data_IF_967952162370
#
_entry.id   IF_967952162370
#
_cell.length_a   1.000
_cell.length_b   1.000
_cell.length_c   1.000
_cell.angle_alpha   90.00
_cell.angle_beta   90.00
_cell.angle_gamma   90.00
#
_symmetry.space_group_name_H-M   'P 1'
#
loop_
_entity.id
_entity.type
_entity.pdbx_description
1 polymer ?
#
# COMPACT_ATOMS: atom_id res chain seq x y z
N UNK A 1 17.15 -32.25 7.69
CA UNK A 1 16.07 -32.49 5.94
C UNK A 1 16.25 -31.35 5.13
N UNK A 2 17.44 -31.02 3.92
CA UNK A 2 16.82 -29.80 2.97
C UNK A 2 15.81 -29.65 2.23
N UNK A 3 14.77 -28.68 2.54
CA UNK A 3 13.79 -28.45 1.78
C UNK A 3 13.86 -27.98 0.59
N UNK A 4 13.11 -28.91 -0.60
CA UNK A 4 13.16 -28.33 -1.93
C UNK A 4 12.64 -26.73 -2.13
N UNK A 5 13.04 -26.21 -2.91
CA UNK A 5 12.95 -24.42 -3.31
C UNK A 5 11.69 -24.17 -3.33
N UNK A 6 10.62 -25.70 -3.97
CA UNK A 6 9.59 -25.38 -4.00
C UNK A 6 8.27 -25.44 -2.47
N UNK A 7 9.14 -26.05 -1.82
CA UNK A 7 8.45 -25.71 0.05
C UNK A 7 9.10 -24.52 0.06
N UNK A 8 10.32 -24.34 0.37
CA UNK A 8 10.53 -22.97 0.71
C UNK A 8 9.59 -21.48 0.31
N UNK A 9 9.20 -22.06 -1.00
CA UNK A 9 8.53 -21.03 -1.79
C UNK A 9 6.78 -21.03 -1.08
N UNK A 10 6.17 -22.02 -0.61
CA UNK A 10 5.39 -22.52 -0.12
C UNK A 10 5.09 -21.86 1.16
N UNK A 11 6.26 -21.40 2.26
CA UNK A 11 6.09 -21.00 3.67
C UNK A 11 6.81 -19.05 3.28
N UNK A 12 5.54 -18.65 3.96
CA UNK A 12 5.10 -16.90 3.30
C UNK A 12 5.13 -16.57 4.67
N UNK A 13 5.46 -15.38 4.81
CA UNK A 13 5.20 -14.75 6.69
C UNK A 13 3.55 -13.61 5.82
N UNK A 14 2.42 -13.87 6.28
CA UNK A 14 1.68 -13.18 6.15
C UNK A 14 1.83 -11.76 7.05
N UNK A 15 1.55 -10.78 5.64
CA UNK A 15 1.90 -9.43 6.45
C UNK A 15 0.80 -8.27 5.66
N UNK A 16 0.88 -6.95 6.67
CA UNK A 16 -0.01 -5.85 6.47
C UNK A 16 0.90 -4.66 5.84
N UNK A 17 0.31 -4.40 5.17
CA UNK A 17 1.33 -2.96 4.82
C UNK A 17 0.63 -2.11 4.75
N UNK A 18 0.67 -1.58 5.69
CA UNK A 18 0.00 0.23 6.61
C UNK A 18 0.51 1.60 5.52
N UNK A 19 0.18 2.12 4.71
CA UNK A 19 1.02 3.42 3.84
C UNK A 19 0.45 4.06 3.37
N UNK A 20 1.36 5.57 3.26
CA UNK A 20 0.50 6.41 2.98
C UNK A 20 1.54 6.75 1.96
N UNK A 21 0.84 6.20 0.59
CA UNK A 21 2.09 5.99 -0.78
C UNK A 21 2.94 7.20 -1.25
N UNK A 22 3.37 7.50 -0.65
CA UNK A 22 4.78 8.40 -1.25
C UNK A 22 5.56 7.95 -2.34
N UNK A 23 6.89 8.77 -2.71
CA UNK A 23 7.99 7.72 -3.39
C UNK A 23 8.24 6.37 -2.31
N UNK A 24 8.83 6.68 -1.41
CA UNK A 24 9.58 5.20 -0.24
C UNK A 24 8.04 3.95 -0.79
N UNK A 25 7.29 4.27 -0.11
CA UNK A 25 6.27 3.52 -0.11
C UNK A 25 5.89 2.60 -0.92
N UNK A 26 5.61 3.12 -2.67
CA UNK A 26 5.98 2.82 -3.89
C UNK A 26 6.97 1.83 -3.71
N UNK A 27 8.20 2.47 -3.37
CA UNK A 27 9.69 1.29 -3.67
C UNK A 27 9.13 0.01 -2.80
N UNK A 28 8.53 0.06 -1.19
CA UNK A 28 8.18 -0.94 -0.54
C UNK A 28 7.80 -1.98 -0.76
N UNK A 29 6.22 -1.39 -1.93
CA UNK A 29 5.11 -1.91 -2.40
C UNK A 29 5.52 -2.63 -3.13
N UNK A 30 6.39 -2.28 -4.28
CA UNK A 30 6.98 -2.94 -5.04
C UNK A 30 8.17 -4.18 -4.74
N UNK A 31 8.42 -4.06 -3.94
CA UNK A 31 9.81 -4.82 -3.29
C UNK A 31 8.97 -6.26 -2.47
N UNK A 32 7.98 -5.64 -1.29
CA UNK A 32 7.37 -6.58 -1.02
C UNK A 32 5.99 -7.51 -1.93
N UNK A 33 5.66 -7.16 -2.92
CA UNK A 33 5.38 -7.91 -3.78
C UNK A 33 5.84 -8.90 -4.70
N UNK A 34 7.25 -8.33 -4.93
CA UNK A 34 8.26 -9.29 -5.78
C UNK A 34 8.41 -10.62 -4.78
N UNK A 35 8.76 -10.47 -3.18
CA UNK A 35 9.11 -11.17 -2.44
C UNK A 35 8.66 -12.37 -2.21
N UNK A 36 9.38 -14.05 -2.91
CA UNK A 36 8.62 -15.06 -2.97
C UNK A 36 8.32 -15.48 -1.04
N UNK A 37 8.75 -14.85 0.24
CA UNK A 37 8.64 -14.87 1.17
C UNK A 37 7.65 -14.20 1.67
N UNK A 38 6.79 -13.42 1.09
CA UNK A 38 5.68 -12.37 2.02
C UNK A 38 4.15 -12.85 1.50
N UNK A 39 3.78 -13.20 2.12
CA UNK A 39 2.09 -12.80 1.44
C UNK A 39 1.01 -12.07 2.09
N UNK A 40 1.32 -10.87 1.41
CA UNK A 40 0.48 -9.36 1.61
C UNK A 40 -1.04 -9.58 1.50
N UNK A 41 -1.70 -9.56 2.93
CA UNK A 41 -3.03 -10.35 3.44
C UNK A 41 -3.85 -8.33 3.16
N UNK A 42 -3.02 -7.65 2.90
CA UNK A 42 -4.15 -6.16 2.77
C UNK A 42 -2.96 -5.05 2.73
N UNK A 43 -3.56 -4.41 2.10
CA UNK A 43 -2.67 -2.94 2.24
C UNK A 43 -3.69 -1.86 2.79
N UNK A 44 -3.45 -1.25 3.74
CA UNK A 44 -4.27 -0.02 4.18
C UNK A 44 -3.60 1.22 3.69
N UNK A 45 -4.52 2.13 3.77
CA UNK A 45 -4.04 3.49 3.38
C UNK A 45 -4.49 4.78 3.99
N UNK A 46 -3.37 5.70 4.68
CA UNK A 46 -3.49 6.75 5.49
C UNK A 46 -3.08 7.61 4.67
N UNK A 47 -3.90 9.45 5.22
CA UNK A 47 -3.10 10.49 5.14
C UNK A 47 -1.47 10.43 5.45
N UNK A 48 -1.18 11.32 4.62
CA UNK A 48 0.14 11.18 5.44
C UNK A 48 1.35 12.36 4.28
N UNK A 49 1.57 11.77 3.41
CA UNK A 49 2.28 12.41 2.34
C UNK A 49 1.79 12.98 1.76
N UNK A 50 0.42 13.00 1.82
CA UNK A 50 -0.45 13.28 0.34
C UNK A 50 -1.95 13.38 1.76
N UNK A 51 -2.98 13.81 0.98
CA UNK A 51 -4.29 14.07 1.61
C UNK A 51 -4.45 12.24 1.63
N UNK A 52 -5.67 11.76 2.00
CA UNK A 52 -6.27 10.34 2.14
C UNK A 52 -6.71 10.26 0.47
N UNK A 53 -7.47 11.54 -0.42
CA UNK A 53 -7.10 11.50 -1.24
C UNK A 53 -6.35 10.67 -2.28
N UNK A 54 -5.50 11.32 -2.17
CA UNK A 54 -4.34 11.40 -3.25
C UNK A 54 -3.64 10.08 -2.89
N UNK A 55 -3.28 9.94 -1.60
CA UNK A 55 -2.70 8.38 -0.94
C UNK A 55 -3.32 7.28 -1.74
N UNK A 56 -5.21 7.61 -1.63
CA UNK A 56 -5.44 6.37 -2.08
C UNK A 56 -5.23 5.76 -3.37
N UNK A 57 -5.79 7.05 -4.36
CA UNK A 57 -5.80 7.27 -5.84
C UNK A 57 -3.96 5.95 -6.27
N UNK A 58 -3.00 6.66 -5.57
CA UNK A 58 -1.61 6.14 -5.68
C UNK A 58 -1.64 4.90 -5.22
N UNK A 59 -2.09 4.38 -3.56
CA UNK A 59 -2.23 3.17 -3.48
C UNK A 59 -3.19 2.01 -4.48
N UNK A 60 -4.61 2.34 -4.77
CA UNK A 60 -5.03 1.91 -6.05
C UNK A 60 -4.06 1.20 -7.22
N UNK A 61 -3.57 2.80 -8.09
CA UNK A 61 -2.79 2.79 -9.20
C UNK A 61 -1.44 1.83 -9.21
N UNK A 62 -1.04 1.83 -7.90
CA UNK A 62 0.50 0.86 -8.12
C UNK A 62 -0.06 -0.01 -7.53
N UNK A 63 -1.18 -0.82 -6.97
CA UNK A 63 -1.41 -1.84 -6.92
C UNK A 63 -2.17 -2.84 -8.10
N UNK A 64 -2.79 -1.90 -9.38
CA UNK A 64 -3.13 -2.32 -10.37
C UNK A 64 -1.92 -2.42 -11.03
N UNK A 65 -0.79 -1.38 -11.52
CA UNK A 65 0.33 -1.73 -11.97
C UNK A 65 1.05 -2.37 -11.95
N UNK A 66 1.04 -3.13 -10.66
CA UNK A 66 1.76 -4.49 -9.65
C UNK A 66 0.70 -5.52 -10.62
N UNK A 67 -0.66 -5.79 -10.38
CA UNK A 67 -1.20 -6.82 -10.83
C UNK A 67 -1.25 -7.83 -9.19
N UNK A 68 -1.70 -6.81 -8.34
CA UNK A 68 -1.66 -7.36 -6.97
C UNK A 68 -3.36 -7.58 -7.00
N UNK A 69 -3.43 -8.72 -5.82
CA UNK A 69 -4.67 -9.33 -6.03
C UNK A 69 -4.91 -9.24 -4.27
N UNK A 70 -4.87 -8.31 -3.79
CA UNK A 70 -4.95 -7.76 -2.12
C UNK A 70 -5.22 -7.02 -1.79
N UNK A 71 -6.34 -7.03 -0.52
CA UNK A 71 -7.65 -6.23 -0.23
C UNK A 71 -6.94 -5.11 0.17
N UNK A 72 -7.68 -3.74 -0.36
CA UNK A 72 -6.92 -2.17 -0.25
C UNK A 72 -8.04 -1.83 0.63
N UNK A 73 -7.67 -0.60 1.55
CA UNK A 73 -8.84 -0.64 2.49
C UNK A 73 -8.50 1.07 2.49
N UNK A 74 -9.24 2.20 3.28
CA UNK A 74 -8.74 3.17 3.47
C UNK A 74 -8.92 3.20 4.74
N UNK A 75 -7.62 4.11 5.44
CA UNK A 75 -7.98 4.51 6.61
C UNK A 75 -8.42 6.29 7.26
N UNK A 76 -8.19 6.69 8.27
CA UNK A 76 -8.58 8.42 8.13
C UNK A 76 -7.84 8.96 7.54
N UNK A 77 -8.81 10.08 7.45
CA UNK A 77 -8.45 11.42 6.65
C UNK A 77 -7.57 12.02 7.16
N UNK A 78 -6.93 11.96 8.59
CA UNK A 78 -6.02 13.04 9.15
C UNK A 78 -6.14 12.10 10.84
N UNK A 79 -4.89 12.85 11.86
CA UNK A 79 -4.91 12.36 12.68
C UNK A 79 -5.80 12.66 13.96
N UNK A 80 -5.78 11.44 14.82
CA UNK A 80 -7.13 11.78 15.87
C UNK A 80 -7.31 13.13 16.50
N UNK A 81 -6.15 13.46 16.76
CA UNK A 81 -6.15 14.61 17.78
C UNK A 81 -5.20 15.79 17.03
N UNK A 82 -4.67 15.97 15.81
CA UNK A 82 -3.93 16.70 15.26
C UNK A 82 -5.14 17.14 14.16
N UNK A 83 -4.55 18.24 13.24
CA UNK A 83 -3.80 18.80 11.42
C UNK A 83 -3.51 17.70 10.98
N UNK A 84 -3.30 17.65 9.76
CA UNK A 84 -2.68 16.93 8.98
C UNK A 84 -1.53 17.74 8.48
N UNK A 85 -0.33 17.51 8.48
CA UNK A 85 0.56 17.43 7.68
C UNK A 85 1.13 17.07 6.78
N UNK A 86 0.81 17.47 5.38
CA UNK A 86 1.60 16.65 4.11
C UNK A 86 3.04 17.10 3.67
N UNK A 87 3.22 16.13 3.11
CA UNK A 87 5.07 16.42 2.36
C UNK A 87 5.10 16.44 1.31
N UNK A 88 4.32 17.50 0.14
CA UNK A 88 4.19 16.85 -1.10
C UNK A 88 5.70 18.29 -1.77
N UNK A 89 6.17 18.74 -0.86
CA UNK A 89 7.73 19.26 -1.37
C UNK A 89 8.48 18.24 -1.27
N UNK A 90 8.43 16.94 -0.63
CA UNK A 90 8.91 15.71 -0.35
C UNK A 90 9.23 14.41 -1.63
N UNK A 91 7.49 14.50 -1.96
CA UNK A 91 6.93 13.42 -2.86
C UNK A 91 5.94 14.05 -4.02
N UNK A 92 6.07 15.25 -4.01
CA UNK A 92 5.62 15.70 -5.02
C UNK A 92 4.30 16.19 -4.70
N UNK A 93 3.53 16.59 -6.14
CA UNK A 93 2.06 17.19 -6.04
C UNK A 93 1.49 15.40 -6.07
N UNK A 94 1.34 14.77 -6.53
CA UNK A 94 0.86 13.46 -6.79
C UNK A 94 0.79 12.34 -5.27
N UNK A 95 2.45 12.55 -4.57
CA UNK A 95 2.80 12.15 -3.49
C UNK A 95 3.80 10.90 -3.81
N UNK A 96 3.94 10.85 -5.26
CA UNK A 96 4.94 9.80 -5.67
C UNK A 96 5.90 10.21 -7.03
N UNK A 97 6.67 11.60 -6.59
CA UNK A 97 7.50 12.20 -7.30
C UNK A 97 6.90 12.52 -8.27
N UNK A 98 8.03 12.32 -9.26
CA UNK A 98 7.79 12.34 -11.09
C UNK A 98 7.18 11.62 -11.66
N UNK A 99 6.67 10.29 -10.62
CA UNK A 99 6.28 9.23 -11.61
C UNK A 99 5.18 9.03 -11.66
N UNK A 100 4.34 9.01 -12.92
CA UNK A 100 3.13 9.28 -13.37
C UNK A 100 2.52 7.52 -13.96
N UNK A 101 1.65 6.94 -12.88
CA UNK A 101 1.04 5.53 -13.38
C UNK A 101 -0.04 5.84 -14.15
N UNK A 102 -0.45 4.55 -14.93
CA UNK A 102 -1.56 4.64 -15.58
C UNK A 102 -2.85 4.33 -14.76
N UNK A 103 -3.86 5.12 -14.98
CA UNK A 103 -5.56 4.80 -14.41
C UNK A 103 -5.23 3.63 -13.82
N UNK A 104 -5.74 3.25 -12.80
CA UNK A 104 -6.04 1.53 -12.60
C UNK A 104 -7.22 1.44 -12.26
N UNK A 105 -7.76 0.22 -13.03
CA UNK A 105 -9.03 -0.08 -11.97
C UNK A 105 -10.04 -0.82 -11.15
N UNK A 106 -8.41 -0.91 -10.04
CA UNK A 106 -9.00 -1.51 -8.92
C UNK A 106 -9.66 -0.57 -7.91
N UNK A 107 -10.81 -1.00 -6.96
CA UNK A 107 -11.63 -0.63 -6.10
C UNK A 107 -11.13 -0.76 -4.42
N UNK A 108 -11.76 0.12 -3.39
CA UNK A 108 -11.16 -0.34 -2.41
C UNK A 108 -12.33 -1.33 -1.80
N UNK A 109 -11.50 -2.63 -0.71
CA UNK A 109 -12.18 -3.45 -0.21
C UNK A 109 -12.93 -3.05 0.38
N UNK A 110 -13.03 -1.96 1.43
CA UNK A 110 -13.18 -1.45 2.52
C UNK A 110 -13.06 0.16 2.97
N UNK A 111 -13.62 0.91 3.12
CA UNK A 111 -13.24 1.99 3.75
C UNK A 111 -13.09 2.23 5.08
N UNK A 112 -12.58 1.25 5.94
CA UNK A 112 -12.04 0.83 7.06
C UNK A 112 -11.14 0.22 7.45
N UNK A 113 -9.68 0.64 6.92
CA UNK A 113 -8.46 -0.27 7.06
C UNK A 113 -8.79 -1.26 8.49
N UNK A 114 -8.96 -0.50 9.55
CA UNK A 114 -8.99 -1.00 11.15
C UNK A 114 -9.81 -2.08 11.02
N UNK A 115 -10.87 -2.16 10.57
CA UNK A 115 -11.68 -3.36 10.42
C UNK A 115 -10.62 -4.26 9.48
N UNK A 116 -10.24 -4.13 8.45
CA UNK A 116 -9.84 -5.06 7.75
C UNK A 116 -8.09 -5.68 8.71
N UNK A 117 -7.32 -4.76 9.07
CA UNK A 117 -6.51 -5.30 10.36
C UNK A 117 -6.87 -6.02 10.75
N UNK A 118 -7.99 -6.13 11.56
CA UNK A 118 -8.63 -7.16 12.76
C UNK A 118 -8.69 -8.02 12.16
N UNK A 119 -9.19 -8.28 10.85
CA UNK A 119 -9.60 -9.87 10.24
C UNK A 119 -8.53 -11.01 9.98
#
# INVERSE_FOLDING_TARGET
>A
MIRSDKEKQMIKIPVILDTDPGVDDFMAIMLANSSDRLDIKAVTVVAGNQTLKKTSKNALDIASFLKMKTRIAKGAEKPVNKEIEIADEVHGESGIGSVVLPDGNLEFDSDYAWDVMYQ
#
